data_IF_321596296730
#
_entry.id   IF_321596296730
#
_cell.length_a   1.000
_cell.length_b   1.000
_cell.length_c   1.000
_cell.angle_alpha   90.00
_cell.angle_beta   90.00
_cell.angle_gamma   90.00
#
_symmetry.space_group_name_H-M   'P 1'
#
loop_
_entity.id
_entity.type
_entity.pdbx_description
1 polymer ?
#
# COMPACT_ATOMS: atom_id res chain seq x y z
N UNK A 1 -23.38 -9.41 14.59
CA UNK A 1 -22.65 -7.92 13.71
C UNK A 1 -21.83 -8.77 12.56
N UNK A 2 -23.05 -8.81 11.58
CA UNK A 2 -22.67 -8.78 10.10
C UNK A 2 -21.88 -7.26 9.46
N UNK A 3 -20.49 -7.47 10.20
CA UNK A 3 -19.49 -6.59 9.33
C UNK A 3 -20.04 -6.43 7.26
N UNK A 4 -20.78 -5.13 7.10
CA UNK A 4 -21.24 -5.00 5.91
C UNK A 4 -19.95 -4.67 4.99
N UNK A 5 -19.28 -5.55 4.26
CA UNK A 5 -17.75 -5.32 3.55
C UNK A 5 -18.64 -3.77 2.54
N UNK A 6 -17.28 -3.15 2.51
CA UNK A 6 -17.56 -1.77 1.40
C UNK A 6 -17.00 -2.09 0.04
N UNK A 7 -17.61 -1.41 -0.73
CA UNK A 7 -17.08 -1.82 -2.45
C UNK A 7 -15.64 -1.86 -2.41
N UNK A 8 -14.74 -1.37 -2.05
CA UNK A 8 -13.06 -1.58 -1.74
C UNK A 8 -13.14 -2.92 -1.32
N UNK A 9 -13.40 -3.19 -0.40
CA UNK A 9 -12.78 -4.75 -0.18
C UNK A 9 -14.19 -5.60 -0.91
N UNK A 10 -15.06 -5.73 -1.46
CA UNK A 10 -15.67 -6.59 -2.47
C UNK A 10 -14.82 -6.94 -3.65
N UNK A 11 -14.50 -5.43 -3.91
CA UNK A 11 -13.76 -5.46 -5.23
C UNK A 11 -12.41 -6.23 -5.13
N UNK A 12 -11.58 -5.93 -3.91
CA UNK A 12 -10.07 -6.74 -3.65
C UNK A 12 -10.63 -7.88 -3.73
N UNK A 13 -11.31 -8.57 -3.23
CA UNK A 13 -12.54 -9.86 -2.51
C UNK A 13 -12.20 -10.43 -4.43
N UNK A 14 -12.69 -9.76 -4.86
CA UNK A 14 -13.34 -10.19 -6.45
C UNK A 14 -11.52 -10.32 -7.31
N UNK A 15 -10.79 -9.55 -7.48
CA UNK A 15 -9.70 -9.06 -7.63
C UNK A 15 -8.98 -10.62 -7.02
N UNK A 16 -8.58 -10.55 -5.83
CA UNK A 16 -7.74 -11.76 -5.16
C UNK A 16 -8.28 -13.59 -5.41
N UNK A 17 -9.53 -13.69 -5.62
CA UNK A 17 -10.14 -14.80 -6.14
C UNK A 17 -10.41 -15.19 -7.48
N UNK A 18 -10.31 -13.85 -8.67
CA UNK A 18 -10.71 -14.34 -10.13
C UNK A 18 -9.90 -14.30 -10.99
N UNK A 19 -8.22 -12.89 -10.38
CA UNK A 19 -8.10 -12.54 -11.24
C UNK A 19 -6.76 -12.05 -10.63
N UNK A 20 -6.45 -13.14 -9.72
CA UNK A 20 -5.19 -13.03 -8.93
C UNK A 20 -3.76 -12.89 -9.60
N UNK A 21 -3.75 -14.48 -10.73
CA UNK A 21 -2.20 -14.30 -11.70
C UNK A 21 -2.46 -12.96 -12.25
N UNK A 22 -3.46 -12.13 -12.76
CA UNK A 22 -3.27 -11.02 -13.59
C UNK A 22 -2.48 -9.85 -12.62
N UNK A 23 -3.23 -9.94 -11.27
CA UNK A 23 -3.18 -8.89 -10.63
C UNK A 23 -1.42 -8.72 -10.04
N UNK A 24 -0.95 -10.54 -9.75
CA UNK A 24 0.53 -10.58 -9.65
C UNK A 24 1.20 -9.79 -10.80
N UNK A 25 0.84 -10.88 -11.95
CA UNK A 25 1.81 -10.14 -13.38
C UNK A 25 1.96 -9.11 -13.27
N UNK A 26 1.12 -8.13 -12.68
CA UNK A 26 1.03 -6.99 -12.64
C UNK A 26 1.72 -6.29 -11.89
N UNK A 27 1.66 -6.62 -10.63
CA UNK A 27 2.64 -5.90 -9.92
C UNK A 27 4.05 -6.41 -9.68
N UNK A 28 4.28 -7.68 -10.77
CA UNK A 28 5.68 -7.75 -10.83
C UNK A 28 6.38 -6.69 -11.68
N UNK A 29 5.81 -6.73 -12.81
CA UNK A 29 5.92 -6.00 -14.20
C UNK A 29 5.93 -4.46 -13.05
N UNK A 30 5.50 -3.84 -12.68
CA UNK A 30 5.37 -2.46 -12.18
C UNK A 30 6.77 -2.43 -11.03
N UNK A 31 7.78 -3.95 -10.38
CA UNK A 31 8.54 -3.98 -9.20
C UNK A 31 9.60 -3.69 -10.45
N UNK A 32 9.62 -4.48 -11.47
CA UNK A 32 10.34 -4.36 -12.46
C UNK A 32 10.96 -3.47 -13.11
N UNK A 33 10.43 -2.80 -13.43
CA UNK A 33 9.83 -1.36 -13.80
C UNK A 33 10.12 0.12 -12.57
N UNK A 34 11.52 -0.40 -11.87
CA UNK A 34 11.92 0.44 -10.56
C UNK A 34 13.72 0.60 -11.01
N UNK A 35 14.30 1.66 -9.96
CA UNK A 35 15.50 1.11 -9.82
C UNK A 35 15.29 0.84 -8.26
N UNK A 36 16.49 -0.06 -8.22
CA UNK A 36 17.01 -0.27 -7.30
C UNK A 36 17.71 0.25 -6.22
N UNK A 37 18.08 0.47 -4.85
CA UNK A 37 18.65 1.63 -4.11
C UNK A 37 19.32 0.67 -3.16
N UNK A 38 20.66 1.47 -2.51
CA UNK A 38 21.26 0.84 -1.38
C UNK A 38 20.29 0.61 -0.30
N UNK A 39 19.41 1.14 0.29
CA UNK A 39 18.16 0.72 1.19
C UNK A 39 17.32 0.09 0.57
N UNK A 40 16.91 -0.79 -0.24
CA UNK A 40 16.40 -2.07 -0.28
C UNK A 40 15.23 -0.66 -1.16
N UNK A 41 14.96 0.05 -1.66
CA UNK A 41 13.66 1.04 -1.75
C UNK A 41 13.79 0.37 -3.79
N UNK A 42 12.53 0.17 -4.15
CA UNK A 42 12.35 -0.24 -5.77
C UNK A 42 11.74 1.48 -6.12
N UNK A 43 12.67 2.49 -6.67
CA UNK A 43 11.85 3.46 -7.14
C UNK A 43 11.67 3.71 -8.32
N UNK A 44 10.10 4.37 -8.47
CA UNK A 44 9.86 4.59 -9.68
C UNK A 44 10.14 5.67 -10.29
N UNK A 45 10.31 5.97 -11.71
CA UNK A 45 11.30 6.88 -12.27
C UNK A 45 9.99 8.17 -12.27
N UNK A 46 8.89 7.91 -11.50
CA UNK A 46 8.29 9.11 -11.99
C UNK A 46 8.40 10.54 -10.86
N UNK A 47 8.19 11.28 -11.00
CA UNK A 47 8.17 12.38 -9.93
C UNK A 47 7.41 12.72 -8.67
N UNK A 48 6.18 11.77 -9.28
CA UNK A 48 4.90 11.43 -7.99
C UNK A 48 4.10 10.05 -8.09
N UNK A 49 3.61 10.14 -6.96
CA UNK A 49 2.96 8.31 -6.61
C UNK A 49 3.11 7.90 -7.98
N UNK A 50 3.38 7.08 -8.34
CA UNK A 50 3.00 5.81 -9.56
C UNK A 50 1.32 5.35 -9.15
N UNK A 51 0.33 5.76 -10.41
CA UNK A 51 -0.37 5.35 -10.46
C UNK A 51 -0.45 4.19 -11.64
N UNK A 52 -1.97 2.96 -10.85
CA UNK A 52 -1.98 1.81 -11.86
C UNK A 52 -3.56 2.10 -12.15
N UNK A 53 -3.64 1.43 -13.34
CA UNK A 53 -5.49 1.56 -13.76
C UNK A 53 -5.02 0.04 -13.47
N UNK A 54 -6.15 -0.94 -13.08
CA UNK A 54 -6.62 -1.99 -13.31
C UNK A 54 -7.99 -2.54 -12.56
N UNK A 55 -8.80 -3.28 -13.69
CA UNK A 55 -9.90 -3.90 -13.95
C UNK A 55 -11.05 -2.64 -13.75
N UNK A 56 -11.29 -1.64 -14.63
CA UNK A 56 -11.68 -0.33 -14.04
C UNK A 56 -11.31 0.49 -13.20
N UNK A 57 -10.46 0.51 -11.97
CA UNK A 57 -10.48 0.87 -11.39
C UNK A 57 -8.85 1.76 -11.45
N UNK A 58 -8.16 2.98 -11.08
CA UNK A 58 -7.00 3.50 -10.44
C UNK A 58 -7.10 3.51 -9.19
N UNK A 59 -5.52 2.95 -8.72
CA UNK A 59 -5.64 2.74 -7.48
C UNK A 59 -3.50 3.43 -7.55
N UNK A 60 -3.06 3.51 -6.31
CA UNK A 60 -2.13 4.17 -6.21
C UNK A 60 -1.31 2.80 -6.23
N UNK A 61 -0.13 2.88 -6.52
CA UNK A 61 0.94 1.31 -7.16
C UNK A 61 1.55 0.90 -5.96
N UNK A 62 1.55 1.43 -5.02
CA UNK A 62 2.34 0.99 -3.62
C UNK A 62 1.30 0.25 -3.21
N UNK A 63 -0.05 0.86 -3.25
CA UNK A 63 -1.39 -0.14 -2.35
C UNK A 63 -1.55 -0.94 -3.42
N UNK A 64 -1.81 -0.96 -4.28
CA UNK A 64 -2.26 -2.23 -5.40
C UNK A 64 -1.07 -3.24 -5.04
N UNK A 65 0.11 -2.90 -4.87
CA UNK A 65 1.06 -4.18 -4.72
C UNK A 65 1.06 -4.84 -3.62
N UNK A 66 0.87 -4.09 -2.93
CA UNK A 66 0.73 -4.49 -1.12
C UNK A 66 -0.32 -5.24 -1.19
N UNK A 67 -1.57 -5.22 -1.57
CA UNK A 67 -3.18 -6.19 -1.62
C UNK A 67 -2.61 -6.84 -2.04
N UNK A 68 -2.28 -7.16 -3.34
CA UNK A 68 -1.50 -8.70 -4.01
C UNK A 68 -0.83 -9.67 -3.61
N UNK A 69 0.18 -8.52 -3.29
CA UNK A 69 1.35 -9.40 -2.59
C UNK A 69 0.91 -9.97 -1.17
N UNK A 70 0.54 -9.35 -0.29
CA UNK A 70 -0.36 -9.93 1.17
C UNK A 70 -1.24 -10.64 0.97
N UNK A 71 -2.08 -10.53 -0.38
CA UNK A 71 -3.23 -11.57 -0.80
C UNK A 71 -4.19 -10.74 0.54
N UNK A 72 -4.64 -9.50 0.48
CA UNK A 72 -4.94 -8.96 1.78
C UNK A 72 -6.25 -7.97 1.23
N UNK A 73 -7.40 -8.32 0.97
CA UNK A 73 -8.34 -7.08 0.42
C UNK A 73 -8.69 -6.08 1.59
N UNK A 74 -8.15 -4.60 0.95
CA UNK A 74 -8.20 -4.07 1.82
C UNK A 74 -9.81 -2.74 1.61
N UNK A 75 -10.04 -2.70 3.08
CA UNK A 75 -11.21 -1.70 2.96
C UNK A 75 -11.00 -0.58 2.89
N UNK A 76 -11.73 0.47 2.34
CA UNK A 76 -11.62 1.70 1.91
C UNK A 76 -11.12 2.91 2.86
N UNK A 77 -11.46 2.57 4.12
CA UNK A 77 -10.66 3.25 5.52
C UNK A 77 -9.01 2.77 5.63
N UNK A 78 -8.88 1.89 5.09
CA UNK A 78 -7.52 1.45 5.65
C UNK A 78 -6.46 1.95 4.69
N UNK A 79 -5.56 2.45 5.11
CA UNK A 79 -3.96 2.72 4.19
C UNK A 79 -2.88 2.16 4.43
N UNK A 80 -2.46 1.82 3.44
CA UNK A 80 -1.07 0.86 2.99
C UNK A 80 0.34 2.38 3.21
N UNK A 81 0.70 2.15 4.05
CA UNK A 81 1.77 3.49 4.82
C UNK A 81 3.55 2.58 4.14
N UNK A 82 4.76 3.65 4.37
CA UNK A 82 5.75 3.38 4.13
C UNK A 82 6.47 3.16 5.01
N UNK A 83 7.51 2.32 5.33
CA UNK A 83 8.38 2.26 6.22
C UNK A 83 9.90 3.31 6.30
N UNK A 84 10.01 2.98 4.72
CA UNK A 84 11.00 3.82 4.23
C UNK A 84 10.90 5.44 4.34
N UNK A 85 9.96 5.96 4.41
CA UNK A 85 9.38 7.19 4.48
C UNK A 85 9.67 7.80 2.83
N UNK A 86 9.29 7.00 1.79
CA UNK A 86 10.30 7.24 0.53
C UNK A 86 8.42 6.92 0.00
N UNK A 87 8.30 7.90 -0.85
CA UNK A 87 6.25 7.66 -1.59
C UNK A 87 6.25 7.19 -2.53
N UNK A 88 7.89 7.11 -3.24
CA UNK A 88 7.99 6.73 -4.73
C UNK A 88 8.34 5.34 -4.86
N UNK A 89 8.64 4.77 -3.44
CA UNK A 89 9.34 3.46 -3.18
C UNK A 89 7.92 2.55 -3.49
N UNK A 90 8.15 1.36 -3.90
CA UNK A 90 7.13 0.10 -4.08
C UNK A 90 7.40 -0.58 -4.12
N UNK A 91 8.42 -1.38 -3.29
CA UNK A 91 8.81 -2.32 -2.36
C UNK A 91 7.77 -3.15 -1.55
N UNK A 92 7.40 -4.55 -1.90
CA UNK A 92 6.17 -4.61 -0.89
C UNK A 92 7.19 -4.76 0.33
N UNK A 93 8.01 -5.08 0.35
CA UNK A 93 8.82 -5.40 1.74
C UNK A 93 8.89 -3.62 2.95
N UNK A 94 8.30 -3.03 2.29
CA UNK A 94 8.60 -1.29 2.59
C UNK A 94 7.56 -0.91 2.99
N UNK A 95 6.34 -2.29 2.75
CA UNK A 95 4.55 -1.30 2.67
C UNK A 95 3.94 -2.20 4.17
N UNK A 96 3.18 -1.88 4.20
CA UNK A 96 2.53 -2.11 5.64
C UNK A 96 1.10 -1.85 5.91
N UNK A 97 0.30 -2.81 5.62
CA UNK A 97 -1.70 -1.83 6.25
C UNK A 97 -1.67 -1.37 7.65
N UNK A 98 -2.16 0.06 7.49
CA UNK A 98 -2.42 0.30 8.49
C UNK A 98 -3.41 1.00 8.79
N UNK A 99 -4.44 1.09 9.91
CA UNK A 99 -5.97 1.67 10.25
C UNK A 99 -6.22 3.24 10.35
N UNK A 100 -6.83 3.77 10.16
CA UNK A 100 -7.34 5.25 10.10
C UNK A 100 -7.13 5.42 11.81
N UNK A 101 -7.20 4.34 12.52
CA UNK A 101 -7.12 4.75 14.52
C UNK A 101 -5.41 4.82 14.64
N UNK A 102 -4.93 3.80 14.20
CA UNK A 102 -3.33 4.08 14.08
C UNK A 102 -3.05 5.20 13.77
N UNK A 103 -3.44 6.12 12.16
CA UNK A 103 -2.82 7.42 11.78
C UNK A 103 -3.24 8.51 12.53
N UNK A 104 -4.49 8.73 13.43
CA UNK A 104 -4.61 9.39 14.39
C UNK A 104 -3.35 9.63 16.28
N UNK A 105 -3.07 8.54 16.00
CA UNK A 105 -2.04 8.09 17.59
C UNK A 105 -0.64 8.80 16.92
N UNK A 106 -0.02 8.76 15.31
CA UNK A 106 1.05 8.97 15.15
C UNK A 106 0.81 10.66 14.71
N UNK A 107 -0.06 11.01 14.62
CA UNK A 107 -0.59 12.35 14.34
C UNK A 107 -0.64 13.51 15.73
N UNK A 108 -0.86 12.71 16.97
CA UNK A 108 -1.31 13.18 18.27
C UNK A 108 0.24 13.17 19.00
N UNK A 109 1.07 11.84 19.13
CA UNK A 109 1.83 11.94 19.44
C UNK A 109 3.20 12.98 19.28
N UNK A 110 3.58 12.82 17.97
CA UNK A 110 4.01 14.16 17.10
C UNK A 110 3.92 16.17 17.54
N UNK A 111 2.55 15.99 17.52
CA UNK A 111 1.95 17.31 18.22
C UNK A 111 1.93 17.54 19.82
N UNK A 112 1.59 16.28 20.54
CA UNK A 112 1.83 16.37 21.83
C UNK A 112 3.29 16.47 22.21
N UNK A 113 4.16 15.52 22.14
CA UNK A 113 5.75 15.40 22.44
C UNK A 113 6.81 15.43 22.30
N UNK A 114 6.58 15.97 20.78
CA UNK A 114 7.79 16.34 19.89
C UNK A 114 8.79 15.06 19.93
N UNK A 115 8.95 13.96 20.22
CA UNK A 115 9.86 12.77 20.45
C UNK A 115 9.04 11.56 19.77
N UNK A 116 9.60 11.04 18.91
CA UNK A 116 9.57 9.54 17.92
C UNK A 116 9.44 8.55 19.12
N UNK A 117 9.15 7.56 20.11
CA UNK A 117 8.99 6.54 20.81
C UNK A 117 9.78 5.54 20.07
N UNK A 118 10.13 5.34 18.41
CA UNK A 118 10.31 4.35 18.09
C UNK A 118 11.99 4.73 18.24
N UNK A 119 12.39 5.44 18.70
CA UNK A 119 13.51 5.74 18.76
C UNK A 119 14.51 5.76 20.20
N UNK A 120 13.75 4.53 21.33
CA UNK A 120 13.79 4.27 22.63
C UNK A 120 13.99 2.93 22.40
#
# INVERSE_FOLDING_TARGET
MIALKDESEIWWETILEQHYEEALARANSLCEDTVLKSNGCRETSTQTVRRVRFRGRQLPAYRFIYCVVAKTPAAADEVVRHRCHNRLCINPDHLLLGSRADNKHDDWDYMANGIDRRLL
#
